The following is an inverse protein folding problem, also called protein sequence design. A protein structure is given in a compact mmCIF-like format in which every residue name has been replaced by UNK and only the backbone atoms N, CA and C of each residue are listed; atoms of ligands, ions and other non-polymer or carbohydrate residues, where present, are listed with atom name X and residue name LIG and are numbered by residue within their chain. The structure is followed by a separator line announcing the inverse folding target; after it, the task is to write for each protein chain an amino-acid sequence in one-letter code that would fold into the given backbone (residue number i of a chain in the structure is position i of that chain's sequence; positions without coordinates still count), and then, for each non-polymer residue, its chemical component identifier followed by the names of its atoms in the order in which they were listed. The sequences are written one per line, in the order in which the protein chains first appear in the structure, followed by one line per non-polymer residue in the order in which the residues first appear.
data_IF_160744488812
#
_entry.id   IF_160744488812
#
_cell.length_a   1.000
_cell.length_b   1.000
_cell.length_c   1.000
_cell.angle_alpha   90.00
_cell.angle_beta   90.00
_cell.angle_gamma   90.00
#
_symmetry.space_group_name_H-M   'P 1'
#
loop_
_entity.id
_entity.type
_entity.pdbx_description
1 polymer ?
#
# COMPACT_ATOMS: atom_id res chain seq x y z
N UNK A 1 9.72 10.82 37.73
CA UNK A 1 9.01 11.04 36.24
C UNK A 1 10.27 11.31 35.01
N UNK A 2 11.46 11.85 34.79
CA UNK A 2 12.32 11.38 34.11
C UNK A 2 12.49 10.42 33.42
N UNK A 3 13.21 8.94 34.91
CA UNK A 3 13.53 7.43 34.44
C UNK A 3 12.35 6.86 33.41
N UNK A 4 11.01 7.13 34.17
CA UNK A 4 10.06 6.34 33.41
C UNK A 4 9.98 7.40 31.77
N UNK A 5 10.14 8.17 31.27
CA UNK A 5 10.01 8.66 30.29
C UNK A 5 11.09 8.23 29.51
N UNK A 6 12.40 8.15 29.73
CA UNK A 6 13.74 7.56 29.46
C UNK A 6 13.82 6.02 29.21
N UNK A 7 13.24 5.51 29.85
CA UNK A 7 12.95 4.23 29.46
C UNK A 7 12.12 4.01 28.76
N UNK A 8 10.94 4.93 28.01
CA UNK A 8 9.61 4.26 27.45
C UNK A 8 10.42 5.28 25.89
N UNK A 9 11.19 6.54 25.80
CA UNK A 9 11.72 6.91 24.81
C UNK A 9 12.95 5.84 24.36
N UNK A 10 13.40 4.99 24.62
CA UNK A 10 14.35 4.11 24.45
C UNK A 10 14.01 2.59 23.89
N UNK A 11 13.09 2.14 24.21
CA UNK A 11 11.76 1.50 24.01
C UNK A 11 10.96 1.60 22.44
N UNK A 12 10.42 2.81 22.84
CA UNK A 12 10.25 3.36 21.28
C UNK A 12 11.27 2.85 20.39
N UNK A 13 11.89 3.84 20.14
CA UNK A 13 13.24 3.84 19.69
C UNK A 13 13.67 2.25 18.83
N UNK A 14 13.73 1.57 20.15
CA UNK A 14 14.34 0.07 19.49
C UNK A 14 13.14 -0.47 18.99
N UNK A 15 12.12 -0.16 19.33
CA UNK A 15 10.43 -0.67 18.48
C UNK A 15 10.64 -0.29 16.78
N UNK A 16 11.09 0.87 17.02
CA UNK A 16 11.39 1.85 15.38
C UNK A 16 12.14 1.07 14.75
N UNK A 17 13.56 0.90 15.24
CA UNK A 17 14.65 -0.14 14.54
C UNK A 17 14.41 -1.39 14.38
N UNK A 18 13.45 -1.94 15.30
CA UNK A 18 13.37 -3.20 14.86
C UNK A 18 12.23 -3.33 13.15
N UNK A 19 10.89 -2.21 13.70
CA UNK A 19 10.33 -2.44 12.39
C UNK A 19 11.05 -2.19 11.20
N UNK A 20 11.89 -0.95 10.97
CA UNK A 20 12.75 -0.55 10.11
C UNK A 20 13.95 -2.05 9.22
N UNK A 21 14.73 -2.84 10.72
CA UNK A 21 15.71 -3.34 9.88
C UNK A 21 14.66 -4.96 9.66
N UNK A 22 12.89 -5.13 9.86
CA UNK A 22 12.41 -6.20 9.56
C UNK A 22 11.89 -6.04 8.38
N UNK A 23 11.57 -4.43 7.82
CA UNK A 23 11.19 -4.07 6.46
C UNK A 23 12.56 -4.34 5.65
N UNK A 24 13.64 -3.85 5.69
CA UNK A 24 14.78 -4.16 4.84
C UNK A 24 14.99 -5.83 4.72
N UNK A 25 15.22 -6.37 5.70
CA UNK A 25 15.28 -7.84 5.57
C UNK A 25 14.20 -8.27 4.90
N UNK A 26 12.68 -8.24 4.71
CA UNK A 26 11.83 -9.08 4.26
C UNK A 26 11.89 -8.61 3.03
N UNK A 27 12.10 -7.17 2.45
CA UNK A 27 12.53 -6.50 0.93
C UNK A 27 10.78 -6.54 0.49
N UNK A 28 9.85 -6.93 1.33
CA UNK A 28 8.43 -6.94 1.05
C UNK A 28 7.94 -5.35 1.10
N UNK A 29 7.46 -5.15 0.00
CA UNK A 29 6.87 -3.55 0.18
C UNK A 29 5.88 -3.71 1.00
N UNK A 30 5.72 -3.04 2.04
CA UNK A 30 4.09 -3.00 2.94
C UNK A 30 3.24 -3.19 2.23
N UNK A 31 2.99 -4.04 2.91
CA UNK A 31 1.54 -5.38 2.08
C UNK A 31 0.05 -4.17 1.88
N UNK A 32 0.27 -3.50 1.13
CA UNK A 32 -1.01 -2.70 0.42
C UNK A 32 -2.16 -3.55 0.07
N UNK A 33 -2.84 -3.50 -0.70
CA UNK A 33 -4.01 -3.80 -0.96
C UNK A 33 -3.99 -4.94 -1.95
N UNK A 34 -2.33 -5.42 -1.80
CA UNK A 34 -1.97 -7.03 -2.96
C UNK A 34 -1.13 -7.57 -1.90
N UNK A 35 -1.07 -7.44 -1.26
CA UNK A 35 0.00 -8.04 0.08
C UNK A 35 0.02 -9.40 -0.10
N UNK A 36 -1.36 -10.29 0.12
CA UNK A 36 -1.41 -11.69 0.01
C UNK A 36 -0.71 -12.24 -0.98
N UNK A 37 -0.73 -12.07 -2.20
CA UNK A 37 -0.66 -12.83 -3.71
C UNK A 37 1.03 -13.29 -4.33
N UNK A 38 2.15 -12.48 -2.86
CA UNK A 38 3.69 -12.76 -2.79
C UNK A 38 3.48 -14.10 -2.77
N UNK A 39 2.59 -14.78 -1.84
CA UNK A 39 2.48 -16.52 -1.48
C UNK A 39 2.49 -17.27 -2.50
N UNK A 40 1.71 -16.25 -3.52
CA UNK A 40 0.98 -17.61 -4.76
C UNK A 40 1.92 -16.91 -6.59
N UNK A 41 3.17 -16.36 -6.03
CA UNK A 41 4.10 -16.06 -7.68
C UNK A 41 3.84 -15.01 -8.34
N UNK A 42 2.48 -14.21 -7.97
CA UNK A 42 2.03 -13.22 -8.69
C UNK A 42 2.40 -12.33 -8.22
N UNK A 43 4.00 -11.51 -8.91
CA UNK A 43 4.72 -10.30 -7.94
C UNK A 43 5.30 -9.64 -9.51
N UNK A 44 5.06 -10.20 -10.49
CA UNK A 44 5.85 -9.42 -11.69
C UNK A 44 4.43 -9.07 -12.70
N UNK A 45 3.52 -9.05 -12.78
CA UNK A 45 2.64 -8.36 -13.78
C UNK A 45 1.12 -8.25 -12.59
N UNK A 46 0.43 -6.83 -12.86
CA UNK A 46 -0.60 -6.86 -12.61
C UNK A 46 -1.62 -6.44 -14.04
N UNK A 47 -0.73 -8.00 -14.97
CA UNK A 47 -1.93 -8.77 -15.64
C UNK A 47 -2.73 -9.62 -15.30
N UNK A 48 -3.45 -9.66 -14.10
CA UNK A 48 -3.93 -10.56 -13.60
C UNK A 48 -5.26 -10.56 -14.23
N UNK A 49 -5.83 -11.89 -15.35
CA UNK A 49 -7.14 -11.83 -16.05
C UNK A 49 -8.42 -11.07 -15.59
N UNK A 50 -8.73 -11.18 -14.62
CA UNK A 50 -9.70 -10.40 -13.17
C UNK A 50 -8.84 -9.44 -12.29
N UNK A 51 -9.04 -8.11 -13.14
CA UNK A 51 -8.30 -7.44 -12.08
C UNK A 51 -8.81 -7.03 -10.27
N UNK A 52 -7.83 -6.88 -9.66
CA UNK A 52 -8.31 -6.98 -8.17
C UNK A 52 -9.15 -5.58 -8.04
N UNK A 53 -9.99 -5.30 -6.97
CA UNK A 53 -10.83 -4.70 -6.34
C UNK A 53 -10.46 -3.41 -6.31
N UNK A 54 -9.16 -3.36 -5.76
CA UNK A 54 -8.62 -1.67 -6.02
C UNK A 54 -8.13 -0.98 -7.01
N UNK A 55 -7.70 -2.10 -8.31
CA UNK A 55 -8.06 -1.68 -10.06
C UNK A 55 -9.04 -1.69 -10.60
N UNK A 56 -9.78 -2.29 -10.08
CA UNK A 56 -11.15 -2.23 -10.42
C UNK A 56 -11.76 -1.01 -10.20
N UNK A 57 -12.06 -0.28 -8.45
CA UNK A 57 -12.10 0.83 -8.44
C UNK A 57 -11.56 1.97 -9.22
N UNK A 58 -10.08 1.78 -9.19
CA UNK A 58 -9.51 3.27 -9.95
C UNK A 58 -9.61 3.52 -11.57
N UNK A 59 -9.70 2.32 -11.96
CA UNK A 59 -10.31 2.20 -13.48
C UNK A 59 -11.96 2.59 -13.54
N UNK A 60 -12.94 2.29 -12.75
CA UNK A 60 -14.22 2.50 -12.74
C UNK A 60 -14.02 4.19 -12.16
N UNK A 61 -13.19 4.86 -11.31
CA UNK A 61 -13.12 6.45 -10.84
C UNK A 61 -12.74 7.00 -12.32
N UNK A 62 -11.64 6.69 -13.02
CA UNK A 62 -10.93 6.83 -14.22
C UNK A 62 -12.27 7.33 -15.39
N UNK A 63 -13.05 5.95 -15.30
CA UNK A 63 -14.14 6.07 -16.65
C UNK A 63 -15.13 6.64 -16.44
N UNK A 64 -15.36 6.98 -14.88
CA UNK A 64 -16.64 8.34 -14.14
C UNK A 64 -16.14 9.11 -14.34
N UNK A 65 -15.07 10.05 -14.47
CA UNK A 65 -14.65 10.70 -14.95
C UNK A 65 -14.22 11.14 -16.29
N UNK A 66 -14.18 10.37 -17.05
CA UNK A 66 -13.69 10.94 -18.68
C UNK A 66 -15.13 10.94 -19.02
N UNK A 67 -16.40 10.16 -19.24
CA UNK A 67 -17.89 10.23 -18.52
C UNK A 67 -18.47 11.72 -18.74
N UNK A 68 -17.99 12.35 -17.84
CA UNK A 68 -18.28 13.37 -17.35
C UNK A 68 -17.78 14.56 -18.18
N UNK A 69 -16.50 14.37 -18.29
CA UNK A 69 -15.10 15.15 -19.38
C UNK A 69 -15.99 15.43 -20.65
N UNK A 70 -16.72 14.32 -21.12
CA UNK A 70 -17.34 13.99 -22.48
C UNK A 70 -18.64 14.85 -22.15
N UNK A 71 -19.04 14.52 -21.19
CA UNK A 71 -20.52 14.89 -20.91
C UNK A 71 -20.28 17.46 -20.57
N UNK A 72 -19.11 17.10 -20.14
CA UNK A 72 -19.47 18.35 -20.08
C UNK A 72 -18.19 19.24 -21.21
N UNK A 73 -17.89 18.57 -22.34
CA UNK A 73 -17.05 18.51 -23.18
C UNK A 73 -18.43 19.15 -23.97
N UNK A 74 -18.94 20.79 -23.72
CA UNK A 74 -19.82 21.61 -24.80
C UNK A 74 -19.21 21.83 -25.88
N UNK A 75 -19.97 21.47 -26.95
CA UNK A 75 -19.47 21.93 -28.75
C UNK A 75 -20.59 23.17 -28.68
#
# INVERSE_FOLDING_TARGET
MLKIFLFAFILFLIAFFGMALGYIVKRKSLQGSCGGLGAMGIEKECDCPEPCDARKKRMAKESAREELLKKNRIL
#
